data_IF_467672742805
#
_entry.id   IF_467672742805
#
_cell.length_a   1.000
_cell.length_b   1.000
_cell.length_c   1.000
_cell.angle_alpha   90.00
_cell.angle_beta   90.00
_cell.angle_gamma   90.00
#
_symmetry.space_group_name_H-M   'P 1'
#
loop_
_entity.id
_entity.type
_entity.pdbx_description
1 polymer ?
#
# COMPACT_ATOMS: atom_id res chain seq x y z
N UNK A 1 22.51 -24.65 10.11
CA UNK A 1 21.07 -22.86 9.74
C UNK A 1 19.96 -23.83 9.23
N UNK A 2 18.87 -23.01 9.83
CA UNK A 2 17.54 -23.61 8.76
C UNK A 2 17.99 -22.73 7.25
N UNK A 3 17.63 -23.83 6.29
CA UNK A 3 16.93 -22.93 5.34
C UNK A 3 16.48 -21.88 4.91
N UNK A 4 16.38 -21.01 4.29
CA UNK A 4 15.31 -19.85 3.77
C UNK A 4 14.16 -20.53 3.21
N UNK A 5 13.27 -20.27 3.77
CA UNK A 5 11.51 -21.17 2.99
C UNK A 5 11.99 -20.78 1.58
N UNK A 6 11.86 -22.09 0.54
CA UNK A 6 12.09 -21.66 -0.68
C UNK A 6 10.82 -20.97 -1.02
N UNK A 7 10.37 -19.92 -1.92
CA UNK A 7 9.04 -19.29 -2.50
C UNK A 7 8.62 -19.85 -3.46
N UNK A 8 7.16 -20.24 -3.30
CA UNK A 8 6.17 -20.67 -4.48
C UNK A 8 6.67 -20.10 -5.54
N UNK A 9 6.43 -20.50 -6.59
CA UNK A 9 6.50 -19.88 -8.34
C UNK A 9 4.84 -19.58 -8.46
N UNK A 10 3.94 -20.09 -8.10
CA UNK A 10 2.96 -19.71 -8.32
C UNK A 10 2.45 -18.16 -7.25
N UNK A 11 2.97 -17.98 -6.13
CA UNK A 11 3.03 -16.99 -5.66
C UNK A 11 3.65 -15.84 -6.17
N UNK A 12 5.00 -16.30 -6.80
CA UNK A 12 5.74 -14.89 -7.38
C UNK A 12 5.30 -14.35 -8.12
N UNK A 13 5.14 -15.35 -9.57
CA UNK A 13 4.01 -14.99 -10.10
C UNK A 13 2.68 -13.73 -10.14
N UNK A 14 2.19 -14.37 -8.94
CA UNK A 14 1.09 -13.72 -8.64
C UNK A 14 1.39 -12.53 -7.95
N UNK A 15 2.24 -12.01 -7.29
CA UNK A 15 2.84 -10.89 -6.95
C UNK A 15 3.67 -9.79 -8.38
N UNK A 16 4.20 -10.51 -8.89
CA UNK A 16 4.78 -9.72 -10.39
C UNK A 16 3.41 -9.25 -11.15
N UNK A 17 2.57 -10.45 -11.20
CA UNK A 17 1.16 -10.10 -12.22
C UNK A 17 0.76 -8.45 -11.82
N UNK A 18 0.54 -8.63 -10.03
CA UNK A 18 -0.35 -7.35 -9.18
C UNK A 18 0.80 -6.46 -9.58
N UNK A 19 1.90 -6.65 -10.01
CA UNK A 19 3.17 -5.16 -9.62
C UNK A 19 2.85 -4.69 -10.84
N UNK A 20 2.67 -5.20 -11.93
CA UNK A 20 2.80 -5.45 -14.03
C UNK A 20 1.45 -3.95 -13.76
N UNK A 21 0.20 -5.06 -13.21
CA UNK A 21 -1.04 -4.06 -13.46
C UNK A 21 -1.04 -2.78 -12.88
N UNK A 22 -0.50 -2.74 -11.81
CA UNK A 22 -1.06 -1.15 -11.00
C UNK A 22 0.38 -0.14 -11.53
N UNK A 23 1.59 -0.64 -11.83
CA UNK A 23 2.62 -0.23 -12.42
C UNK A 23 2.22 0.74 -14.10
N UNK A 24 1.50 -0.52 -14.97
CA UNK A 24 0.91 0.62 -15.96
C UNK A 24 -0.13 1.22 -15.77
N UNK A 25 -0.78 1.33 -14.52
CA UNK A 25 -2.04 2.13 -14.11
C UNK A 25 -1.43 3.70 -13.48
N UNK A 26 -0.14 3.53 -12.64
CA UNK A 26 0.05 4.81 -12.24
C UNK A 26 0.93 5.49 -13.26
N UNK A 27 0.82 6.41 -13.25
CA UNK A 27 1.51 7.56 -14.02
C UNK A 27 2.97 7.35 -13.84
N UNK A 28 3.96 7.21 -14.97
CA UNK A 28 5.52 7.25 -14.44
C UNK A 28 6.10 8.07 -13.65
N UNK A 29 6.10 9.26 -14.24
CA UNK A 29 6.25 10.79 -13.42
C UNK A 29 6.45 10.26 -11.66
N UNK A 30 5.16 10.28 -11.19
CA UNK A 30 4.41 9.49 -10.24
C UNK A 30 5.09 8.58 -9.14
N UNK A 31 5.50 7.38 -9.78
CA UNK A 31 5.56 6.06 -9.80
C UNK A 31 7.32 5.90 -9.16
N UNK A 32 8.53 7.05 -9.80
CA UNK A 32 9.75 7.21 -10.37
C UNK A 32 10.52 6.84 -8.86
N UNK A 33 10.20 7.44 -8.02
CA UNK A 33 10.46 7.38 -6.63
C UNK A 33 10.30 6.35 -5.79
N UNK A 34 9.28 5.16 -6.38
CA UNK A 34 8.61 4.04 -5.50
C UNK A 34 9.65 2.88 -4.45
N UNK A 35 10.15 2.52 -6.04
CA UNK A 35 11.10 1.59 -5.43
C UNK A 35 12.02 2.02 -4.37
N UNK A 36 12.67 3.04 -3.93
CA UNK A 36 13.48 3.66 -2.79
C UNK A 36 12.34 4.26 -1.79
N UNK A 37 11.11 4.06 -1.86
CA UNK A 37 10.57 4.78 -0.38
C UNK A 37 10.49 3.39 0.42
N UNK A 38 11.04 3.77 1.70
CA UNK A 38 10.72 3.18 2.90
C UNK A 38 9.30 3.57 3.93
N UNK A 39 9.14 2.51 4.60
CA UNK A 39 7.57 3.23 5.39
C UNK A 39 8.22 3.77 6.61
N UNK A 40 9.23 4.37 6.49
CA UNK A 40 9.14 5.48 7.45
C UNK A 40 9.45 6.88 6.55
N UNK A 41 9.14 6.83 5.65
CA UNK A 41 9.03 7.87 4.17
C UNK A 41 7.63 8.63 4.29
N UNK A 42 6.63 7.26 4.12
CA UNK A 42 5.50 7.00 4.14
C UNK A 42 4.74 7.85 5.58
N UNK A 43 5.33 7.38 6.57
CA UNK A 43 5.20 8.09 7.74
C UNK A 43 5.53 9.64 7.69
N UNK A 44 6.72 9.37 7.30
CA UNK A 44 6.70 11.03 7.49
C UNK A 44 6.40 11.87 6.56
N UNK A 45 6.11 11.43 5.10
CA UNK A 45 4.63 12.18 4.39
C UNK A 45 3.38 12.69 4.82
N UNK A 46 3.09 11.53 5.58
CA UNK A 46 1.67 11.34 6.73
C UNK A 46 1.64 12.44 7.36
N UNK A 47 2.53 12.77 8.21
CA UNK A 47 2.72 14.03 8.82
C UNK A 47 2.70 15.34 8.27
N UNK A 48 3.47 15.43 7.52
CA UNK A 48 3.64 16.38 6.24
C UNK A 48 2.74 16.83 5.56
N UNK A 49 1.16 15.78 5.59
CA UNK A 49 0.18 16.17 4.92
C UNK A 49 -0.81 16.57 5.81
N UNK A 50 -0.69 15.93 7.39
CA UNK A 50 -1.81 16.54 7.74
C UNK A 50 -0.89 18.13 8.40
N UNK A 51 0.21 18.74 8.55
CA UNK A 51 0.26 19.89 8.85
C UNK A 51 -0.17 20.72 7.89
N UNK A 52 -0.01 20.56 6.71
CA UNK A 52 -0.64 21.15 5.13
C UNK A 52 -1.92 21.02 5.44
N UNK A 53 -2.40 20.05 5.68
CA UNK A 53 -4.02 20.03 5.90
C UNK A 53 -4.31 21.18 7.51
N UNK A 54 -4.02 20.75 7.87
CA UNK A 54 -3.87 21.92 9.35
C UNK A 54 -3.84 23.43 9.21
N UNK A 55 -3.10 23.68 8.26
CA UNK A 55 -2.86 25.06 7.48
C UNK A 55 -4.04 25.69 6.62
N UNK A 56 -4.53 24.76 5.91
CA UNK A 56 -5.76 25.01 5.45
C UNK A 56 -7.42 24.97 6.25
N UNK A 57 -6.82 24.86 7.58
CA UNK A 57 -8.41 24.48 8.49
C UNK A 57 -9.08 23.29 7.90
N UNK A 58 -8.27 21.98 7.29
CA UNK A 58 -9.18 21.14 6.96
C UNK A 58 -8.59 19.97 7.29
N UNK A 59 -7.54 19.92 8.71
CA UNK A 59 -7.56 18.65 9.97
C UNK A 59 -8.23 17.32 9.42
N UNK A 60 -7.38 15.90 9.24
CA UNK A 60 -7.94 15.19 8.94
C UNK A 60 -7.51 13.90 10.24
N UNK A 61 -8.20 13.24 10.81
CA UNK A 61 -7.89 12.15 11.37
C UNK A 61 -6.43 11.05 10.85
N UNK A 62 -5.69 11.39 10.85
CA UNK A 62 -4.43 11.15 9.66
C UNK A 62 -4.02 9.62 11.21
N UNK A 63 -4.02 9.65 12.31
CA UNK A 63 -4.15 8.61 13.12
C UNK A 63 -4.62 6.90 12.70
N UNK A 64 -5.63 7.29 11.84
CA UNK A 64 -6.18 6.21 11.32
C UNK A 64 -5.30 5.37 10.45
N UNK A 65 -4.20 6.00 10.01
CA UNK A 65 -3.68 5.05 9.01
C UNK A 65 -2.65 4.18 9.97
N UNK A 66 -2.13 4.58 11.01
CA UNK A 66 -1.41 4.37 12.16
C UNK A 66 -1.05 2.37 11.99
N UNK A 67 -2.60 1.98 12.14
CA UNK A 67 -2.55 0.62 11.95
C UNK A 67 -2.35 -0.27 11.08
N UNK A 68 -2.37 0.50 9.83
CA UNK A 68 -2.25 -0.38 8.69
C UNK A 68 -0.72 0.08 8.37
N UNK A 69 -0.40 1.33 8.62
CA UNK A 69 1.17 1.67 8.35
C UNK A 69 2.53 0.20 9.46
N UNK A 70 1.77 0.05 11.13
CA UNK A 70 2.27 -1.17 11.46
C UNK A 70 2.12 -2.12 10.78
N UNK A 71 1.00 -2.53 10.26
CA UNK A 71 0.09 -4.01 9.73
C UNK A 71 1.47 -4.18 8.54
N UNK A 72 1.29 -3.24 7.61
CA UNK A 72 2.41 -3.49 6.28
C UNK A 72 3.98 -3.52 6.76
N UNK A 73 4.31 -2.96 8.01
CA UNK A 73 5.60 -3.41 8.44
C UNK A 73 5.91 -4.78 8.95
N UNK A 74 4.96 -5.42 9.59
CA UNK A 74 4.95 -7.03 10.16
C UNK A 74 4.73 -7.79 8.76
N UNK A 75 3.70 -7.68 7.40
CA UNK A 75 3.51 -8.28 6.50
C UNK A 75 4.85 -8.42 5.79
N UNK A 76 5.40 -7.10 5.65
CA UNK A 76 6.76 -7.11 4.60
C UNK A 76 7.70 -8.20 4.74
N UNK A 77 8.04 -8.30 6.35
CA UNK A 77 9.02 -8.95 6.24
C UNK A 77 8.74 -10.52 6.20
N UNK A 78 7.58 -10.79 6.04
CA UNK A 78 7.42 -12.20 5.07
C UNK A 78 7.21 -12.19 3.44
N UNK A 79 6.37 -11.55 2.85
CA UNK A 79 6.06 -10.79 1.68
C UNK A 79 7.48 -10.31 0.96
N UNK A 80 8.21 -10.33 1.80
CA UNK A 80 9.87 -9.60 1.06
C UNK A 80 10.58 -11.17 0.76
N UNK A 81 10.20 -12.41 1.39
CA UNK A 81 10.86 -13.99 0.82
C UNK A 81 9.90 -14.44 -0.53
N UNK A 82 8.87 -13.63 -0.88
CA UNK A 82 8.03 -13.81 -2.15
C UNK A 82 8.61 -12.86 -3.23
N UNK A 83 9.03 -11.40 -2.94
CA UNK A 83 9.77 -10.37 -3.60
C UNK A 83 10.73 -10.73 -4.05
N UNK A 84 12.05 -11.74 -3.29
CA UNK A 84 13.21 -11.90 -3.66
C UNK A 84 14.47 -10.74 -4.02
N UNK A 85 14.25 -9.62 -3.82
CA UNK A 85 15.31 -8.95 -4.28
C UNK A 85 14.53 -7.88 -5.20
N UNK A 86 13.47 -7.95 -5.85
CA UNK A 86 12.35 -7.23 -6.78
C UNK A 86 12.28 -5.90 -5.86
N UNK A 87 12.20 -5.12 -6.49
CA UNK A 87 11.47 -3.96 -6.01
C UNK A 87 10.15 -3.58 -5.58
N UNK A 88 9.17 -4.60 -5.63
CA UNK A 88 7.44 -4.83 -5.49
C UNK A 88 7.39 -4.74 -4.12
N UNK A 89 7.99 -5.01 -3.21
CA UNK A 89 7.77 -4.53 -1.99
C UNK A 89 6.98 -3.22 -1.68
N UNK A 90 7.90 -2.24 -2.23
CA UNK A 90 7.71 -0.90 -2.18
C UNK A 90 6.37 -0.11 -2.48
N UNK A 91 5.72 -0.92 -3.37
CA UNK A 91 4.12 -0.65 -3.90
C UNK A 91 3.52 -0.84 -2.99
N UNK A 92 3.71 -1.95 -2.48
CA UNK A 92 2.11 -1.99 -1.33
C UNK A 92 1.86 -0.74 -0.38
N UNK A 93 3.33 0.33 0.20
CA UNK A 93 3.10 1.15 0.61
C UNK A 93 3.05 2.89 -0.05
N UNK A 94 4.10 2.76 -0.54
CA UNK A 94 4.74 4.17 -1.55
C UNK A 94 3.35 4.71 -1.98
N UNK A 95 2.28 3.81 -2.85
CA UNK A 95 0.89 4.81 -3.61
C UNK A 95 0.32 5.63 -2.47
N UNK A 96 0.29 5.16 -0.92
CA UNK A 96 -0.60 5.41 -0.09
C UNK A 96 -0.12 7.29 0.08
N UNK A 97 1.21 7.40 -0.20
CA UNK A 97 1.44 9.11 0.03
C UNK A 97 1.04 9.72 -1.45
N UNK A 98 0.96 9.29 -2.18
CA UNK A 98 0.58 9.84 -3.86
C UNK A 98 -1.50 9.68 -3.84
N UNK A 99 -1.72 8.32 -3.31
CA UNK A 99 -3.16 9.32 -3.00
C UNK A 99 -3.61 9.45 -2.91
N UNK A 100 -3.03 9.85 -1.23
CA UNK A 100 -3.62 11.26 0.37
C UNK A 100 -3.13 12.24 -0.55
N UNK A 101 -2.13 12.27 -1.40
CA UNK A 101 -1.80 13.79 -1.63
C UNK A 101 -2.76 14.43 -2.75
N UNK A 102 -3.27 13.37 -3.57
CA UNK A 102 -4.37 13.94 -4.52
C UNK A 102 -5.32 14.30 -3.99
N UNK A 103 -6.10 13.19 -3.10
CA UNK A 103 -7.30 13.15 -2.42
C UNK A 103 -7.17 13.86 -1.33
N UNK A 104 -6.18 14.72 -1.06
CA UNK A 104 -6.06 16.22 0.21
C UNK A 104 -6.60 17.22 -0.43
N UNK A 105 -7.09 17.83 -1.53
CA UNK A 105 -7.61 18.56 -2.21
C UNK A 105 -9.59 18.79 -1.98
N UNK A 106 -10.10 17.01 -1.70
CA UNK A 106 -11.41 16.41 -1.45
C UNK A 106 -11.86 15.71 -0.49
N UNK A 107 -11.97 16.78 0.62
CA UNK A 107 -12.68 16.09 1.31
C UNK A 107 -13.29 14.74 1.67
N UNK A 108 -14.43 14.50 1.17
CA UNK A 108 -15.09 13.34 0.90
C UNK A 108 -14.69 11.94 0.15
N UNK A 109 -13.04 12.51 -0.42
CA UNK A 109 -12.44 11.19 -1.27
C UNK A 109 -10.93 10.81 -0.02
N UNK A 110 -11.00 12.14 0.53
CA UNK A 110 -9.85 11.81 1.30
C UNK A 110 -10.44 10.89 2.70
N UNK A 111 -11.73 11.14 3.27
CA UNK A 111 -12.03 10.38 4.33
C UNK A 111 -12.46 8.95 3.54
N UNK A 112 -12.97 8.46 2.37
CA UNK A 112 -13.10 7.34 1.82
C UNK A 112 -11.96 6.69 1.60
N UNK A 113 -10.91 7.11 1.46
CA UNK A 113 -9.46 6.57 1.11
C UNK A 113 -9.17 6.49 2.53
N UNK A 114 -8.97 7.17 2.92
CA UNK A 114 -8.51 6.77 4.91
C UNK A 114 -9.57 5.68 5.08
N UNK A 115 -10.75 5.80 5.57
CA UNK A 115 -11.82 4.66 5.59
C UNK A 115 -11.73 3.27 5.05
N UNK A 116 -11.45 3.13 3.86
CA UNK A 116 -11.01 1.81 2.86
C UNK A 116 -8.95 1.76 3.66
N UNK A 117 -8.51 2.41 3.73
CA UNK A 117 -7.12 1.98 4.12
C UNK A 117 -7.21 1.47 6.11
N UNK A 118 -8.09 1.76 6.82
CA UNK A 118 -8.49 1.00 8.04
C UNK A 118 -8.58 -0.20 7.97
N UNK A 119 -10.09 -0.66 7.02
CA UNK A 119 -10.51 -1.79 6.68
C UNK A 119 -9.37 -3.24 6.40
N UNK A 120 -8.20 -2.65 5.29
CA UNK A 120 -7.24 -3.10 4.81
C UNK A 120 -6.42 -3.24 6.27
N UNK A 121 -6.06 -2.39 7.08
CA UNK A 121 -5.37 -2.38 8.57
C UNK A 121 -6.10 -3.77 9.20
N UNK A 122 -7.17 -3.75 9.50
CA UNK A 122 -7.73 -4.82 10.40
C UNK A 122 -7.62 -5.99 9.68
N UNK A 123 -6.95 -6.44 8.50
CA UNK A 123 -7.04 -7.87 7.67
C UNK A 123 -5.52 -8.08 7.94
N UNK A 124 -4.97 -7.20 7.87
CA UNK A 124 -3.04 -7.24 7.87
C UNK A 124 -3.24 -7.64 9.66
N UNK A 125 -3.58 -7.35 10.79
CA UNK A 125 -3.54 -7.77 11.99
C UNK A 125 -3.87 -9.44 12.27
N UNK A 126 -3.90 -9.94 11.18
CA UNK A 126 -4.51 -11.37 11.04
C UNK A 126 -3.17 -12.38 10.51
N UNK A 127 -2.57 -11.58 9.79
CA UNK A 127 -0.91 -11.93 9.75
C UNK A 127 -0.15 -12.06 10.29
N UNK A 128 0.30 -11.14 11.60
CA UNK A 128 0.85 -10.88 12.32
C UNK A 128 1.38 -12.22 13.60
N UNK A 129 -0.03 -13.07 13.36
CA UNK A 129 0.14 -14.52 14.18
C UNK A 129 0.67 -15.55 13.61
N UNK A 130 0.39 -15.63 12.21
CA UNK A 130 0.13 -16.65 11.27
C UNK A 130 1.75 -17.22 10.93
N UNK A 131 2.21 -16.11 11.16
CA UNK A 131 3.66 -15.41 10.21
C UNK A 131 4.49 -16.62 10.83
N UNK A 132 4.91 -16.99 12.30
CA UNK A 132 5.86 -17.72 13.03
C UNK A 132 5.73 -19.06 12.45
N UNK A 133 4.64 -19.97 11.98
CA UNK A 133 4.59 -21.21 12.15
C UNK A 133 4.61 -21.95 10.26
N UNK A 134 4.20 -20.68 9.40
CA UNK A 134 4.12 -21.47 8.13
C UNK A 134 4.63 -20.67 6.93
N UNK A 135 5.89 -20.01 7.41
CA UNK A 135 6.36 -19.66 5.81
C UNK A 135 7.25 -19.62 4.93
N UNK A 136 7.31 -21.56 5.19
CA UNK A 136 7.85 -23.02 4.35
C UNK A 136 6.50 -23.56 3.55
N UNK A 137 5.05 -22.83 4.23
CA UNK A 137 3.67 -23.61 3.77
C UNK A 137 3.62 -22.75 2.54
N UNK A 138 3.32 -23.74 1.33
CA UNK A 138 2.89 -23.06 0.13
C UNK A 138 1.60 -22.44 -0.16
N UNK A 139 0.71 -22.73 0.61
CA UNK A 139 -0.73 -22.54 1.08
C UNK A 139 -0.62 -20.95 1.18
N UNK A 140 -0.08 -20.67 2.44
CA UNK A 140 0.18 -19.20 3.29
C UNK A 140 1.06 -18.73 2.34
N UNK A 141 1.73 -18.83 2.01
CA UNK A 141 2.53 -18.50 0.76
C UNK A 141 1.51 -18.06 -0.77
N UNK A 142 0.76 -18.46 -1.04
CA UNK A 142 -0.44 -18.10 -1.80
C UNK A 142 -1.36 -17.16 -0.94
N UNK A 143 -1.58 -17.56 -0.03
CA UNK A 143 -2.64 -16.29 0.91
C UNK A 143 -1.47 -14.93 0.76
N UNK A 144 -0.23 -14.69 1.28
CA UNK A 144 0.59 -14.12 1.03
C UNK A 144 0.18 -13.23 -0.26
N UNK A 145 0.39 -13.89 -1.47
CA UNK A 145 0.48 -13.13 -2.51
C UNK A 145 -0.88 -12.50 -2.68
N UNK A 146 -2.12 -13.29 -2.32
CA UNK A 146 -3.09 -13.00 -2.66
C UNK A 146 -3.33 -11.83 -1.72
N UNK A 147 -3.10 -11.40 -0.85
CA UNK A 147 -3.01 -9.91 -0.14
C UNK A 147 -2.25 -8.75 -0.42
N UNK A 148 -1.34 -9.48 -0.71
CA UNK A 148 -0.35 -8.48 -2.07
C UNK A 148 -1.38 -7.85 -2.77
N UNK A 149 -1.91 -8.55 -4.14
CA UNK A 149 -2.22 -8.61 -5.02
C UNK A 149 -3.63 -7.67 -4.57
N UNK A 150 -4.14 -7.78 -3.64
CA UNK A 150 -5.86 -7.57 -3.18
C UNK A 150 -5.22 -5.84 -3.01
N UNK A 151 -4.15 -5.33 -2.19
CA UNK A 151 -3.78 -4.38 -1.91
C UNK A 151 -3.15 -3.22 -3.20
N UNK A 152 -2.52 -4.05 -3.93
CA UNK A 152 -2.31 -3.37 -5.02
C UNK A 152 -3.74 -3.30 -6.62
N UNK A 153 -4.44 -3.86 -6.04
CA UNK A 153 -5.84 -4.07 -6.89
C UNK A 153 -6.45 -2.98 -6.07
N UNK A 154 -6.59 -2.48 -4.63
CA UNK A 154 -7.24 -1.18 -3.94
C UNK A 154 -6.32 0.04 -4.82
N UNK A 155 -5.35 -0.05 -4.35
CA UNK A 155 -4.12 1.02 -4.67
C UNK A 155 -5.03 1.67 -6.53
N UNK A 156 -4.63 0.67 -7.81
CA UNK A 156 -5.24 0.60 -8.45
C UNK A 156 -6.70 1.85 -8.31
N UNK A 157 -7.70 1.37 -8.19
CA UNK A 157 -8.80 2.34 -8.10
C UNK A 157 -8.95 2.92 -7.01
N UNK A 158 -7.86 3.42 -6.02
CA UNK A 158 -7.87 4.43 -5.50
C UNK A 158 -7.11 5.79 -6.12
N UNK A 159 -6.16 5.04 -7.27
CA UNK A 159 -5.41 5.97 -7.79
C UNK A 159 -6.44 6.32 -8.79
N UNK A 160 -7.20 5.90 -9.82
CA UNK A 160 -8.47 6.12 -10.39
C UNK A 160 -9.15 6.64 -10.41
N UNK A 161 -9.86 6.30 -8.81
CA UNK A 161 -10.96 7.16 -8.13
C UNK A 161 -10.04 8.92 -7.74
N UNK A 162 -9.25 9.26 -7.16
CA UNK A 162 -8.60 10.49 -6.83
C UNK A 162 -8.43 11.45 -8.05
N UNK A 163 -7.96 11.08 -9.00
CA UNK A 163 -7.19 11.65 -10.57
C UNK A 163 -8.12 11.60 -11.39
N UNK A 164 -9.66 10.96 -11.58
CA UNK A 164 -10.84 11.60 -11.93
C UNK A 164 -11.68 12.54 -10.92
N UNK A 165 -11.28 12.42 -10.30
CA UNK A 165 -12.38 13.36 -9.34
C UNK A 165 -11.20 15.10 -9.32
N UNK A 166 -10.39 14.99 -9.13
CA UNK A 166 -9.08 15.71 -9.58
C UNK A 166 -9.02 16.56 -11.22
N UNK A 167 -9.40 15.85 -11.54
CA UNK A 167 -9.66 16.68 -13.41
C UNK A 167 -10.88 17.37 -13.51
N UNK A 168 -12.05 17.06 -12.79
CA UNK A 168 -12.86 18.11 -12.66
C UNK A 168 -12.36 19.88 -13.19
N UNK A 169 -12.68 20.31 -14.14
CA UNK A 169 -12.62 21.55 -15.07
C UNK A 169 -13.63 22.59 -13.94
N UNK A 170 -13.32 23.46 -13.04
CA UNK A 170 -14.22 24.38 -12.12
C UNK A 170 -15.16 24.79 -13.62
N UNK A 171 -16.45 24.41 -13.36
CA UNK A 171 -17.53 24.65 -14.47
C UNK A 171 -18.33 26.33 -13.71
N UNK A 172 -17.53 26.94 -14.75
CA UNK A 172 -18.44 28.38 -14.85
C UNK A 172 -18.73 28.96 -13.66
#
# INVERSE_FOLDING_TARGET
MPLAPVPSADAKQTIKAAFESLSKTINPSDSRHFADTTLQDVRTSAIQLEEKLAARKALRNMRRLDPLLKGLEHYSKVADILCNGTPYLAWIWAPITLILKIASDYVEAFEKIIGAYSRIAESLQRFEFLNKAFASDNDFQQTLAAFYAGILEFHQHAYKFVTRNGRRPDSS
#
